data_IF_615688659453
#
_entry.id   IF_615688659453
#
_cell.length_a   1.000
_cell.length_b   1.000
_cell.length_c   1.000
_cell.angle_alpha   90.00
_cell.angle_beta   90.00
_cell.angle_gamma   90.00
#
_symmetry.space_group_name_H-M   'P 1'
#
loop_
_entity.id
_entity.type
_entity.pdbx_description
1 polymer ?
#
# COMPACT_ATOMS: atom_id res chain seq x y z
N UNK A 1 -21.42 -13.14 12.54
CA UNK A 1 -21.52 -12.62 11.45
C UNK A 1 -20.73 -13.89 10.63
N UNK A 2 -21.19 -14.41 9.34
CA UNK A 2 -20.64 -16.19 8.50
C UNK A 2 -20.35 -14.89 7.60
N UNK A 3 -19.14 -15.67 6.40
CA UNK A 3 -19.13 -15.42 5.29
C UNK A 3 -19.47 -16.46 4.77
N UNK A 4 -20.44 -16.26 3.99
CA UNK A 4 -21.40 -17.22 2.71
C UNK A 4 -19.78 -17.16 1.62
N UNK A 5 -19.90 -18.19 0.75
CA UNK A 5 -19.41 -18.57 -0.55
C UNK A 5 -19.20 -17.78 -1.63
N UNK A 6 -20.29 -17.38 -1.52
CA UNK A 6 -21.12 -16.14 -2.55
C UNK A 6 -19.95 -14.78 -2.35
N UNK A 7 -20.35 -14.55 -0.72
CA UNK A 7 -19.49 -13.42 -0.44
C UNK A 7 -17.95 -13.17 -0.56
N UNK A 8 -17.50 -15.03 -0.39
CA UNK A 8 -15.90 -15.50 -0.49
C UNK A 8 -15.61 -15.03 -1.69
N UNK A 9 -16.38 -15.55 -2.88
CA UNK A 9 -15.97 -15.68 -4.11
C UNK A 9 -15.51 -14.11 -4.53
N UNK A 10 -16.75 -12.81 -4.09
CA UNK A 10 -16.34 -11.85 -4.48
C UNK A 10 -15.19 -11.47 -3.98
N UNK A 11 -15.08 -11.44 -2.50
CA UNK A 11 -13.87 -10.98 -2.08
C UNK A 11 -12.35 -11.43 -2.96
N UNK A 12 -12.38 -12.64 -3.43
CA UNK A 12 -11.54 -13.33 -3.90
C UNK A 12 -11.32 -12.50 -5.39
N UNK A 13 -12.45 -12.40 -5.89
CA UNK A 13 -12.38 -11.71 -7.11
C UNK A 13 -12.35 -10.13 -6.98
N UNK A 14 -12.37 -9.25 -5.68
CA UNK A 14 -11.82 -8.05 -6.11
C UNK A 14 -10.29 -8.09 -5.27
N UNK A 15 -9.88 -9.35 -4.47
CA UNK A 15 -8.47 -9.44 -4.25
C UNK A 15 -7.98 -9.31 -5.81
N UNK A 16 -8.09 -10.20 -7.23
CA UNK A 16 -7.62 -10.50 -7.91
C UNK A 16 -7.89 -9.14 -8.94
N UNK A 17 -8.80 -8.38 -8.58
CA UNK A 17 -9.04 -7.19 -9.64
C UNK A 17 -8.20 -5.72 -8.36
N UNK A 18 -7.71 -5.93 -7.25
CA UNK A 18 -6.36 -5.05 -6.46
C UNK A 18 -5.73 -5.31 -7.15
N UNK A 19 -4.91 -6.07 -7.98
CA UNK A 19 -3.59 -6.24 -9.07
C UNK A 19 -3.80 -6.32 -10.11
N UNK A 20 -2.37 -6.53 -10.95
CA UNK A 20 -2.15 -5.88 -12.37
C UNK A 20 -3.26 -7.79 -12.52
N UNK A 21 -3.96 -8.11 -13.41
CA UNK A 21 -4.75 -7.09 -14.68
C UNK A 21 -6.31 -6.34 -14.60
N UNK A 22 -6.21 -6.31 -13.19
CA UNK A 22 -7.68 -5.84 -12.77
C UNK A 22 -7.88 -4.11 -13.27
N UNK A 23 -9.29 -3.76 -12.81
CA UNK A 23 -9.92 -2.50 -13.45
C UNK A 23 -8.59 -1.25 -13.41
N UNK A 24 -8.67 -0.83 -14.63
CA UNK A 24 -8.03 0.04 -15.13
C UNK A 24 -6.34 0.12 -14.69
N UNK A 25 -5.57 -1.25 -14.41
CA UNK A 25 -4.23 -1.17 -14.14
C UNK A 25 -3.59 -0.60 -13.25
N UNK A 26 -2.58 -0.24 -12.50
CA UNK A 26 -1.90 0.71 -11.41
C UNK A 26 -2.70 1.64 -10.40
N UNK A 27 -3.15 1.82 -11.14
CA UNK A 27 -3.61 3.16 -10.88
C UNK A 27 -5.15 3.20 -10.10
N UNK A 28 -6.10 2.12 -10.67
CA UNK A 28 -7.13 1.95 -10.20
C UNK A 28 -7.08 0.87 -9.30
N UNK A 29 -6.71 -0.80 -9.72
CA UNK A 29 -6.67 -2.00 -9.12
C UNK A 29 -5.37 -1.52 -7.38
N UNK A 30 -4.60 -1.26 -7.80
CA UNK A 30 -3.42 -1.18 -6.77
C UNK A 30 -3.33 -0.33 -5.69
N UNK A 31 -3.52 1.28 -6.40
CA UNK A 31 -3.40 2.68 -5.64
C UNK A 31 -5.21 2.61 -4.96
N UNK A 32 -6.19 2.24 -5.59
CA UNK A 32 -7.35 2.46 -5.01
C UNK A 32 -8.08 1.29 -4.72
N UNK A 33 -8.65 -0.08 -5.15
CA UNK A 33 -8.92 -0.45 -4.67
C UNK A 33 -7.82 -1.79 -3.64
N UNK A 34 -6.91 -1.68 -4.12
CA UNK A 34 -5.62 -2.88 -3.04
C UNK A 34 -5.78 -2.31 -1.74
N UNK A 35 -6.09 -0.53 -1.32
CA UNK A 35 -5.54 0.03 -0.36
C UNK A 35 -6.54 -0.24 0.50
N UNK A 36 -6.37 -0.56 1.97
CA UNK A 36 -7.14 -1.08 3.45
C UNK A 36 -8.55 -0.07 3.16
N UNK A 37 -8.53 1.35 2.88
CA UNK A 37 -9.42 2.68 3.13
C UNK A 37 -10.73 2.05 2.52
N UNK A 38 -10.49 2.03 0.88
CA UNK A 38 -11.40 1.98 0.06
C UNK A 38 -12.15 0.76 -0.16
N UNK A 39 -10.81 -0.50 0.10
CA UNK A 39 -11.19 -1.44 -0.17
C UNK A 39 -11.80 -2.23 1.03
N UNK A 40 -11.43 -1.50 2.30
CA UNK A 40 -13.00 -1.34 4.09
C UNK A 40 -14.08 -1.23 2.65
N UNK A 41 -14.29 0.04 2.75
CA UNK A 41 -15.75 0.49 2.23
C UNK A 41 -16.11 -1.25 0.67
N UNK A 42 -15.48 -1.71 0.49
CA UNK A 42 -16.22 -2.95 -0.69
C UNK A 42 -16.27 -3.83 0.10
N UNK A 43 -15.18 -4.23 1.00
CA UNK A 43 -15.43 -5.49 1.88
C UNK A 43 -16.74 -4.90 2.86
N UNK A 44 -17.14 -3.96 3.35
CA UNK A 44 -17.79 -3.53 4.30
C UNK A 44 -19.39 -4.08 3.29
N UNK A 45 -19.34 -3.44 1.95
CA UNK A 45 -20.81 -4.00 0.90
C UNK A 45 -20.82 -4.83 0.82
N UNK A 46 -19.36 -6.27 0.80
CA UNK A 46 -19.91 -7.52 0.24
C UNK A 46 -20.36 -7.86 1.62
N UNK A 47 -19.95 -7.34 2.70
CA UNK A 47 -20.26 -8.73 3.87
C UNK A 47 -21.57 -7.78 4.77
N UNK A 48 -22.03 -6.98 4.31
CA UNK A 48 -23.37 -6.27 4.81
C UNK A 48 -23.17 -5.58 6.50
N UNK A 49 -21.77 -4.76 6.58
CA UNK A 49 -21.87 -3.72 7.73
C UNK A 49 -21.12 -3.41 7.08
N UNK A 50 -21.12 -2.01 6.58
CA UNK A 50 -19.98 -1.16 5.78
C UNK A 50 -19.48 0.03 7.08
N UNK A 51 -20.46 0.43 7.98
CA UNK A 51 -19.46 1.23 8.91
C UNK A 51 -18.29 0.28 9.73
N UNK A 52 -18.55 -0.89 10.14
CA UNK A 52 -17.53 -1.81 10.81
C UNK A 52 -16.06 -1.95 9.56
N UNK A 53 -16.61 -1.92 8.07
CA UNK A 53 -15.87 -2.18 6.86
C UNK A 53 -15.03 -1.06 7.15
N UNK A 54 -15.53 0.49 7.18
CA UNK A 54 -14.88 1.31 7.03
C UNK A 54 -14.20 1.77 8.07
N UNK A 55 -14.60 1.40 9.45
CA UNK A 55 -13.70 1.63 10.45
C UNK A 55 -12.72 0.47 10.73
N UNK A 56 -12.66 -0.62 10.57
CA UNK A 56 -11.37 -1.81 10.32
C UNK A 56 -10.57 -1.43 9.20
N UNK A 57 -11.33 -0.77 7.74
CA UNK A 57 -9.90 -0.22 6.93
C UNK A 57 -9.33 0.82 7.23
N UNK A 58 -9.77 1.87 8.00
CA UNK A 58 -9.67 3.00 8.43
C UNK A 58 -8.24 2.65 9.57
N UNK A 59 -8.63 1.76 10.05
CA UNK A 59 -7.81 1.18 11.55
C UNK A 59 -6.25 0.60 10.62
N UNK A 60 -6.49 -0.19 9.51
CA UNK A 60 -5.44 -0.90 9.19
C UNK A 60 -4.92 -0.22 8.18
N UNK A 61 -5.35 0.99 7.46
CA UNK A 61 -4.90 2.28 6.53
C UNK A 61 -3.68 2.68 7.04
N UNK A 62 -4.12 2.84 8.71
CA UNK A 62 -2.88 3.96 9.06
C UNK A 62 -1.84 3.05 9.61
N UNK A 63 -2.09 1.45 9.70
CA UNK A 63 -0.53 0.93 10.02
C UNK A 63 0.00 1.18 8.46
N UNK A 64 -0.32 0.87 7.19
CA UNK A 64 0.19 1.34 5.94
C UNK A 64 0.32 2.34 5.03
N UNK A 65 -0.02 3.39 5.92
CA UNK A 65 -0.20 4.78 5.02
C UNK A 65 0.90 5.15 4.55
N UNK A 66 2.31 4.67 4.97
CA UNK A 66 3.74 5.18 4.54
C UNK A 66 3.72 3.45 4.22
N UNK A 67 3.11 2.60 3.45
CA UNK A 67 3.80 1.62 2.77
C UNK A 67 3.97 2.11 1.24
N UNK A 68 5.53 2.12 0.65
CA UNK A 68 5.69 2.58 -0.68
C UNK A 68 6.66 1.31 -0.80
N UNK A 69 6.73 1.22 -1.96
CA UNK A 69 7.63 -0.67 -2.69
C UNK A 69 8.68 0.19 -3.93
N UNK A 70 10.10 0.93 -2.91
CA UNK A 70 10.88 1.02 -3.67
C UNK A 70 11.39 -0.42 -4.58
N UNK A 71 11.80 -0.31 -5.86
CA UNK A 71 13.18 -1.40 -6.70
C UNK A 71 11.84 -3.05 -6.10
N UNK A 72 10.95 -2.39 -6.59
CA UNK A 72 9.89 -4.16 -6.51
C UNK A 72 10.13 -4.88 -5.47
N UNK A 73 10.46 -4.65 -4.02
CA UNK A 73 10.46 -5.28 -2.86
C UNK A 73 9.42 -4.75 -2.17
N UNK A 74 8.61 -5.88 -1.94
CA UNK A 74 7.35 -6.08 -1.36
C UNK A 74 7.37 -6.43 -0.32
N UNK A 75 7.17 -5.20 0.86
CA UNK A 75 7.28 -5.76 2.56
C UNK A 75 5.79 -6.00 3.65
N UNK A 76 4.73 -5.69 2.24
CA UNK A 76 3.84 -6.23 2.84
C UNK A 76 2.62 -6.14 1.70
N UNK A 77 2.06 -7.00 1.60
CA UNK A 77 0.60 -7.26 0.08
C UNK A 77 -0.65 -6.20 0.76
N UNK A 78 -0.60 -4.91 0.29
CA UNK A 78 -1.64 -4.41 0.63
C UNK A 78 -2.92 -4.80 0.14
N UNK A 79 -2.99 -6.06 -1.14
CA UNK A 79 -4.05 -6.53 -1.61
C UNK A 79 -4.79 -7.50 -0.18
N UNK A 80 -3.74 -8.94 -0.03
CA UNK A 80 -4.13 -9.49 1.10
C UNK A 80 -4.33 -8.82 2.65
N UNK A 81 -3.96 -7.95 2.69
CA UNK A 81 -4.51 -7.03 3.92
C UNK A 81 -5.77 -6.82 3.69
N UNK A 82 -6.06 -6.11 2.47
CA UNK A 82 -7.52 -5.77 2.00
C UNK A 82 -8.47 -6.20 2.38
N UNK A 83 -8.17 -7.83 1.53
CA UNK A 83 -9.76 -8.73 0.93
C UNK A 83 -9.22 -9.99 1.92
N UNK A 84 -8.29 -10.02 2.72
CA UNK A 84 -8.10 -11.14 4.02
C UNK A 84 -8.20 -10.59 5.19
N UNK A 85 -7.44 -9.89 4.99
CA UNK A 85 -7.41 -8.87 6.74
C UNK A 85 -8.37 -8.58 7.43
N UNK A 86 -9.01 -7.35 6.21
CA UNK A 86 -10.47 -6.79 7.15
C UNK A 86 -11.67 -7.77 7.21
N UNK A 87 -11.70 -8.87 6.35
CA UNK A 87 -13.15 -9.34 6.46
C UNK A 87 -12.83 -10.19 7.77
N UNK A 88 -11.31 -10.71 8.04
CA UNK A 88 -11.19 -11.32 9.41
C UNK A 88 -11.61 -10.58 10.60
N UNK A 89 -10.30 -9.89 10.41
CA UNK A 89 -10.77 -8.64 11.83
C UNK A 89 -12.66 -8.21 11.76
N UNK A 90 -13.17 -7.92 10.71
CA UNK A 90 -14.82 -7.68 10.61
C UNK A 90 -15.60 -9.12 11.36
N UNK A 91 -15.07 -10.57 11.34
CA UNK A 91 -16.17 -11.25 11.87
C UNK A 91 -15.13 -11.05 13.47
N UNK A 92 -13.82 -11.24 13.30
CA UNK A 92 -13.71 -11.38 14.96
C UNK A 92 -13.91 -10.33 16.62
N UNK A 93 -13.96 -9.22 15.33
CA UNK A 93 -14.60 -7.80 16.15
C UNK A 93 -16.09 -8.33 16.18
N UNK A 94 -17.09 -8.71 15.29
CA UNK A 94 -18.54 -9.06 15.45
C UNK A 94 -18.32 -10.04 16.14
N UNK A 95 -17.74 -10.98 16.32
CA UNK A 95 -17.85 -12.03 16.93
C UNK A 95 -17.58 -12.11 18.74
N UNK A 96 -16.68 -11.12 19.05
CA UNK A 96 -16.05 -10.45 20.47
C UNK A 96 -16.79 -9.88 20.56
N UNK A 97 -18.18 -9.26 20.14
CA UNK A 97 -19.12 -7.65 20.52
C UNK A 97 -18.08 -6.68 21.02
N UNK A 98 -17.20 -6.37 20.50
CA UNK A 98 -16.40 -5.34 20.95
C UNK A 98 -16.74 -4.41 19.91
N UNK A 99 -17.01 -3.13 20.74
CA UNK A 99 -17.54 -2.19 19.45
C UNK A 99 -16.75 -1.38 18.88
N UNK A 100 -17.18 -1.53 17.38
CA UNK A 100 -16.34 -1.27 16.64
C UNK A 100 -15.01 0.26 16.29
N UNK A 101 -15.53 1.40 17.36
CA UNK A 101 -15.07 1.89 17.73
C UNK A 101 -13.98 2.31 18.71
N UNK A 102 -13.72 1.40 19.51
CA UNK A 102 -12.92 1.13 20.82
C UNK A 102 -11.22 0.57 20.36
N UNK A 103 -10.49 1.04 20.85
CA UNK A 103 -8.55 1.00 21.07
C UNK A 103 -8.52 -0.64 20.72
N UNK A 104 -9.34 -1.30 21.63
CA UNK A 104 -9.48 -3.28 21.33
C UNK A 104 -9.55 -3.42 19.92
N UNK A 105 -11.08 -2.85 19.07
CA UNK A 105 -11.53 -3.59 17.89
C UNK A 105 -10.06 -2.70 16.95
N UNK A 106 -9.91 -1.46 17.09
CA UNK A 106 -8.68 -0.75 16.27
C UNK A 106 -7.48 -1.76 16.35
N UNK A 107 -6.99 -2.06 17.20
CA UNK A 107 -5.68 -3.05 17.57
C UNK A 107 -5.90 -4.58 17.38
N UNK A 108 -6.99 -4.62 17.33
CA UNK A 108 -6.94 -6.16 16.57
C UNK A 108 -6.91 -6.23 15.06
N UNK A 109 -7.66 -5.13 14.76
CA UNK A 109 -7.74 -4.92 13.31
C UNK A 109 -6.58 -4.63 13.01
N UNK A 110 -5.50 -3.82 13.65
CA UNK A 110 -3.99 -3.47 12.85
C UNK A 110 -3.29 -4.76 13.57
N UNK A 111 -3.69 -5.65 14.29
CA UNK A 111 -2.45 -6.74 14.32
C UNK A 111 -3.01 -8.12 13.36
N UNK A 112 -4.51 -8.23 13.20
CA UNK A 112 -4.38 -9.09 12.07
C UNK A 112 -4.08 -8.84 10.72
N UNK A 113 -4.48 -7.34 10.59
CA UNK A 113 -3.90 -6.64 9.28
C UNK A 113 -2.02 -6.83 8.77
N UNK A 114 -1.46 -6.86 9.91
CA UNK A 114 0.56 -7.00 10.27
C UNK A 114 0.33 -9.04 10.12
N UNK A 115 -0.25 -9.70 10.14
CA UNK A 115 -0.50 -10.95 10.03
C UNK A 115 -0.21 -11.45 8.46
N UNK A 116 -1.88 -11.16 8.22
CA UNK A 116 -2.25 -11.14 6.97
C UNK A 116 -1.18 -10.62 5.86
N UNK A 117 -0.73 -9.28 6.29
CA UNK A 117 0.13 -8.38 5.08
C UNK A 117 1.55 -9.48 5.11
N UNK A 118 1.73 -9.99 5.64
CA UNK A 118 3.15 -11.32 5.69
C UNK A 118 2.78 -12.37 4.87
N UNK A 119 1.89 -12.70 5.09
CA UNK A 119 1.16 -14.06 4.19
C UNK A 119 1.15 -13.75 3.19
N UNK A 120 0.72 -12.28 3.10
CA UNK A 120 0.31 -11.36 1.66
C UNK A 120 1.24 -11.46 1.05
N UNK A 121 2.70 -11.14 1.30
CA UNK A 121 3.89 -10.90 0.79
C UNK A 121 4.55 -12.12 0.05
N UNK A 122 4.37 -13.71 1.00
CA UNK A 122 4.30 -14.56 -0.16
C UNK A 122 3.68 -14.93 -1.14
N UNK A 123 2.13 -14.92 -0.87
CA UNK A 123 1.20 -14.79 -1.97
C UNK A 123 1.80 -13.73 -3.14
N UNK A 124 1.98 -12.59 -2.89
CA UNK A 124 3.11 -12.26 -4.10
C UNK A 124 3.84 -12.31 -4.98
N UNK A 125 4.84 -12.36 -3.55
CA UNK A 125 6.05 -13.57 -4.63
C UNK A 125 5.80 -14.51 -5.00
N UNK A 126 4.70 -15.19 -5.03
CA UNK A 126 4.64 -16.33 -5.91
C UNK A 126 3.48 -15.80 -7.00
N UNK A 127 2.99 -14.98 -7.45
CA UNK A 127 2.36 -14.35 -8.36
C UNK A 127 3.57 -13.85 -9.26
N UNK A 128 4.15 -13.03 -8.71
CA UNK A 128 5.52 -12.38 -9.06
C UNK A 128 6.24 -13.68 -9.88
N UNK A 129 6.88 -14.84 -9.21
CA UNK A 129 7.57 -15.44 -9.53
C UNK A 129 6.95 -16.51 -10.90
N UNK A 130 5.73 -16.52 -10.60
CA UNK A 130 5.06 -16.96 -12.20
C UNK A 130 4.50 -16.10 -13.25
N UNK A 131 4.55 -15.12 -12.96
CA UNK A 131 4.98 -14.11 -13.93
C UNK A 131 5.77 -13.44 -14.53
N UNK A 132 7.40 -14.35 -14.08
CA UNK A 132 8.35 -14.41 -14.98
C UNK A 132 8.26 -15.68 -15.82
N UNK A 133 7.65 -16.52 -15.34
CA UNK A 133 7.37 -17.52 -16.86
C UNK A 133 6.46 -17.24 -17.85
N UNK A 134 5.43 -16.62 -17.42
CA UNK A 134 5.30 -16.23 -18.98
C UNK A 134 5.84 -14.98 -19.13
N UNK A 135 6.66 -13.88 -18.70
CA UNK A 135 7.22 -13.05 -19.31
C UNK A 135 8.89 -13.46 -20.04
N UNK A 136 9.17 -15.18 -19.68
CA UNK A 136 10.06 -15.53 -20.33
C UNK A 136 9.56 -16.25 -21.97
N UNK A 137 8.08 -16.48 -22.01
CA UNK A 137 7.49 -17.08 -23.14
C UNK A 137 7.44 -15.70 -23.94
N UNK A 138 6.97 -14.88 -23.49
CA UNK A 138 6.92 -13.29 -24.29
C UNK A 138 8.48 -12.84 -24.78
N UNK A 139 9.60 -13.01 -24.26
CA UNK A 139 11.04 -12.57 -24.35
C UNK A 139 10.94 -13.63 -25.54
N UNK A 140 10.95 -15.24 -25.49
CA UNK A 140 11.88 -15.49 -26.80
C UNK A 140 10.39 -15.86 -27.93
N UNK A 141 9.16 -14.84 -28.03
CA UNK A 141 8.20 -14.77 -29.40
C UNK A 141 8.70 -13.78 -29.64
N UNK A 142 10.10 -12.40 -28.80
CA UNK A 142 10.34 -11.40 -29.45
C UNK A 142 11.64 -11.36 -29.97
N UNK A 143 12.33 -12.85 -29.52
CA UNK A 143 13.59 -12.99 -30.13
C UNK A 143 13.19 -13.91 -31.46
N UNK A 144 12.19 -14.39 -31.69
CA UNK A 144 12.04 -14.90 -32.89
C UNK A 144 11.64 -13.89 -34.02
N UNK A 145 11.56 -12.47 -34.03
CA UNK A 145 11.53 -11.69 -34.84
C UNK A 145 10.17 -12.05 -35.85
N UNK A 146 9.33 -12.77 -35.43
CA UNK A 146 7.89 -12.61 -36.45
C UNK A 146 7.30 -12.04 -35.79
N UNK A 147 7.11 -11.13 -36.79
CA UNK A 147 5.94 -9.87 -36.13
C UNK A 147 4.55 -10.35 -35.95
N UNK A 148 4.01 -11.02 -36.42
CA UNK A 148 1.82 -12.07 -36.57
C UNK A 148 2.25 -13.31 -34.94
N UNK A 149 3.39 -13.36 -34.93
CA UNK A 149 3.80 -13.90 -33.01
C UNK A 149 3.98 -12.99 -32.18
N UNK A 150 4.25 -11.99 -32.23
CA UNK A 150 4.66 -11.24 -31.02
C UNK A 150 3.42 -10.54 -30.93
N UNK A 151 2.49 -9.95 -32.30
CA UNK A 151 1.07 -9.10 -31.95
C UNK A 151 0.26 -10.14 -30.92
N UNK A 152 0.48 -11.53 -31.09
CA UNK A 152 -0.33 -12.32 -30.67
C UNK A 152 -0.07 -12.65 -28.82
N UNK A 153 0.98 -12.98 -28.76
CA UNK A 153 1.66 -13.27 -27.91
C UNK A 153 2.09 -12.34 -27.09
N UNK A 154 2.57 -11.13 -27.23
CA UNK A 154 2.68 -9.82 -26.24
C UNK A 154 1.40 -10.05 -25.51
N UNK A 155 0.15 -9.62 -25.93
CA UNK A 155 -0.91 -9.35 -25.14
C UNK A 155 -1.80 -10.59 -24.65
N UNK A 156 -1.43 -11.77 -24.71
CA UNK A 156 -1.83 -12.48 -24.05
C UNK A 156 -0.66 -12.66 -22.57
N UNK A 157 0.55 -12.41 -22.94
CA UNK A 157 1.67 -12.68 -21.46
C UNK A 157 1.29 -11.67 -20.90
N UNK A 158 0.54 -10.43 -21.07
CA UNK A 158 0.98 -8.87 -20.12
C UNK A 158 -0.59 -8.95 -19.54
N UNK A 159 -1.74 -9.50 -20.43
CA UNK A 159 -3.15 -9.31 -20.58
C UNK A 159 -3.61 -10.62 -19.49
N UNK A 160 -3.71 -11.97 -20.30
CA UNK A 160 -4.09 -12.81 -20.07
C UNK A 160 -3.68 -14.36 -18.78
N UNK A 161 -2.47 -14.50 -19.41
CA UNK A 161 -1.63 -15.51 -18.69
C UNK A 161 -1.40 -15.12 -16.69
N UNK A 162 -1.34 -13.86 -16.89
CA UNK A 162 -0.94 -12.67 -15.24
C UNK A 162 -2.30 -13.35 -14.42
N UNK A 163 -3.66 -13.90 -14.93
CA UNK A 163 -4.94 -14.24 -14.46
C UNK A 163 -4.52 -15.37 -14.23
N UNK A 164 -3.90 -16.41 -14.61
CA UNK A 164 -3.50 -17.58 -14.05
C UNK A 164 -2.81 -17.51 -12.56
N UNK A 165 -1.78 -17.00 -12.35
CA UNK A 165 -1.15 -16.20 -11.30
C UNK A 165 -1.84 -15.87 -10.15
N UNK A 166 -3.02 -14.84 -10.99
CA UNK A 166 -3.66 -14.23 -9.71
C UNK A 166 -5.04 -14.59 -9.26
N UNK A 167 -5.19 -15.97 -9.95
CA UNK A 167 -6.75 -16.91 -9.42
C UNK A 167 -5.87 -17.82 -8.35
N UNK A 168 -4.27 -18.79 -8.68
CA UNK A 168 -3.92 -19.06 -8.15
C UNK A 168 -3.04 -18.83 -6.72
N UNK A 169 -2.68 -17.78 -6.28
CA UNK A 169 -2.11 -17.40 -5.43
C UNK A 169 -2.74 -15.74 -4.69
N UNK A 170 -4.18 -15.56 -5.19
CA UNK A 170 -4.50 -14.15 -4.88
C UNK A 170 -5.85 -15.05 -4.97
N UNK A 171 -7.16 -15.14 -5.52
CA UNK A 171 -8.54 -15.50 -5.86
C UNK A 171 -8.63 -16.84 -4.63
N UNK A 172 -7.72 -17.80 -5.01
CA UNK A 172 -8.32 -19.24 -4.35
C UNK A 172 -7.57 -19.35 -2.39
N UNK A 173 -6.58 -18.00 -2.11
CA UNK A 173 -6.05 -18.22 -1.11
C UNK A 173 -7.16 -17.39 -0.05
N UNK A 174 -7.89 -16.37 -0.78
CA UNK A 174 -8.39 -15.53 -0.40
C UNK A 174 -10.03 -16.29 -0.27
N UNK A 175 -10.41 -16.79 -1.00
CA UNK A 175 -11.75 -17.92 -1.01
C UNK A 175 -11.62 -18.68 0.20
N UNK A 176 -10.42 -19.60 0.29
CA UNK A 176 -10.31 -20.67 1.17
C UNK A 176 -9.85 -20.17 2.76
N UNK A 177 -9.69 -18.63 2.79
CA UNK A 177 -9.28 -18.30 4.32
C UNK A 177 -10.61 -17.36 4.79
N UNK A 178 -10.95 -16.71 3.58
CA UNK A 178 -12.64 -16.46 4.30
C UNK A 178 -13.39 -17.55 4.28
N UNK A 179 -13.36 -18.51 3.64
CA UNK A 179 -14.35 -19.58 3.92
C UNK A 179 -14.22 -19.58 5.23
N UNK A 180 -13.11 -20.43 5.84
CA UNK A 180 -12.52 -20.56 7.26
C UNK A 180 -12.93 -19.90 8.34
N UNK A 181 -13.63 -18.60 7.83
CA UNK A 181 -13.63 -17.42 8.97
C UNK A 181 -14.51 -18.20 10.15
N UNK A 182 -14.82 -19.05 10.51
CA UNK A 182 -15.21 -19.05 11.97
C UNK A 182 -14.16 -20.11 12.88
N UNK A 183 -13.73 -21.26 11.94
CA UNK A 183 -12.26 -21.91 12.27
C UNK A 183 -11.27 -20.99 12.60
N UNK A 184 -10.85 -20.05 11.79
CA UNK A 184 -9.92 -19.10 12.27
C UNK A 184 -10.14 -18.37 13.00
N UNK A 185 -11.61 -18.02 13.19
CA UNK A 185 -11.63 -16.95 14.06
C UNK A 185 -11.80 -18.09 15.36
N UNK A 186 -11.96 -19.26 15.62
CA UNK A 186 -11.99 -20.20 16.49
C UNK A 186 -10.34 -20.11 16.87
N UNK A 187 -9.70 -20.46 15.99
CA UNK A 187 -8.51 -20.72 15.76
C UNK A 187 -7.42 -19.48 16.88
N UNK A 188 -8.20 -18.69 16.75
CA UNK A 188 -8.08 -17.12 16.97
C UNK A 188 -8.20 -17.51 18.66
N UNK A 189 -9.07 -17.25 18.39
CA UNK A 189 -9.75 -17.79 20.18
C UNK A 189 -8.58 -18.08 21.19
N UNK A 190 -8.76 -19.96 20.66
CA UNK A 190 -8.15 -20.55 21.39
C UNK A 190 -6.30 -19.90 21.21
N UNK A 191 -6.00 -19.88 20.23
CA UNK A 191 -4.13 -19.35 20.11
C UNK A 191 -3.81 -17.79 20.38
N UNK A 192 -4.90 -17.01 20.44
CA UNK A 192 -4.93 -15.41 20.42
C UNK A 192 -5.67 -15.18 21.71
N UNK A 193 -5.81 -15.48 22.60
CA UNK A 193 -7.04 -14.78 23.74
C UNK A 193 -6.40 -13.54 24.18
N UNK A 194 -7.42 -12.46 23.85
CA UNK A 194 -7.32 -11.18 24.05
C UNK A 194 -6.60 -11.19 25.68
N UNK A 195 -7.13 -11.95 25.96
CA UNK A 195 -6.25 -11.44 27.75
C UNK A 195 -4.49 -12.38 27.84
N UNK A 196 -4.33 -13.01 27.14
CA UNK A 196 -3.50 -13.83 26.64
C UNK A 196 -1.82 -12.70 26.07
N UNK A 197 -1.28 -13.60 26.33
CA UNK A 197 0.12 -12.94 26.22
C UNK A 197 0.90 -12.16 25.18
N UNK A 198 0.33 -13.13 23.87
CA UNK A 198 0.52 -13.46 22.87
C UNK A 198 -0.07 -12.08 21.84
N UNK A 199 -1.92 -12.09 22.66
CA UNK A 199 -2.54 -10.89 22.16
C UNK A 199 -2.42 -9.64 22.73
N UNK A 200 -1.59 -9.54 24.36
CA UNK A 200 -0.63 -8.12 24.66
C UNK A 200 -0.08 -7.92 23.83
N UNK A 201 0.84 -8.76 23.18
CA UNK A 201 2.39 -8.55 22.45
C UNK A 201 2.00 -7.95 21.29
N UNK A 202 0.60 -8.32 20.50
CA UNK A 202 -0.05 -8.33 19.30
C UNK A 202 -0.46 -6.27 19.45
N UNK A 203 -1.00 -6.64 20.45
CA UNK A 203 -1.62 -5.29 20.68
C UNK A 203 -0.50 -4.44 20.92
N UNK A 204 0.26 -4.15 21.64
CA UNK A 204 1.53 -3.42 22.02
C UNK A 204 2.54 -2.96 20.33
N UNK A 205 2.68 -4.13 20.18
CA UNK A 205 3.48 -3.75 18.56
C UNK A 205 2.50 -3.54 17.28
N UNK A 206 1.50 -3.55 17.61
CA UNK A 206 0.64 -3.46 16.63
C UNK A 206 0.38 -2.21 16.69
N UNK A 207 0.33 -0.95 17.90
CA UNK A 207 0.18 0.32 17.86
C UNK A 207 1.21 0.67 17.49
N UNK A 208 2.93 0.03 17.62
CA UNK A 208 3.73 1.01 16.78
C UNK A 208 3.92 0.79 15.49
N UNK A 209 3.41 0.16 14.83
CA UNK A 209 3.10 0.17 13.20
C UNK A 209 2.94 1.05 12.77
N UNK A 210 2.54 2.16 13.03
CA UNK A 210 2.16 3.58 12.53
C UNK A 210 3.44 4.33 12.53
N UNK A 211 4.22 4.14 13.63
CA UNK A 211 5.55 4.75 13.53
C UNK A 211 6.96 3.80 12.91
N UNK A 212 6.80 2.56 12.37
CA UNK A 212 7.65 1.89 11.49
C UNK A 212 7.25 2.41 10.26
N UNK A 213 5.70 2.86 9.86
CA UNK A 213 5.59 2.66 8.66
C UNK A 213 5.83 4.65 8.43
N UNK A 214 6.09 5.50 9.46
CA UNK A 214 6.35 6.59 9.02
C UNK A 214 8.05 6.69 9.20
N UNK A 215 9.00 5.17 10.01
CA UNK A 215 10.43 5.48 9.65
C UNK A 215 10.84 4.59 7.95
N UNK A 216 9.67 4.02 7.66
CA UNK A 216 10.15 3.73 5.91
C UNK A 216 10.02 4.67 5.10
N UNK A 217 9.23 5.52 5.29
CA UNK A 217 9.20 6.97 4.64
C UNK A 217 10.35 7.90 4.74
N UNK A 218 10.23 7.71 5.85
CA UNK A 218 11.94 8.77 6.17
C UNK A 218 13.09 8.24 5.57
N UNK A 219 13.45 6.87 6.05
CA UNK A 219 13.88 6.37 5.16
C UNK A 219 14.31 6.19 3.56
N UNK A 220 13.13 6.30 2.88
CA UNK A 220 13.50 7.28 1.43
C UNK A 220 13.39 7.96 0.76
N UNK A 221 12.91 9.20 1.47
CA UNK A 221 13.14 10.92 1.56
C UNK A 221 14.05 11.22 1.78
N UNK A 222 14.93 10.49 2.91
CA UNK A 222 16.26 11.41 3.22
C UNK A 222 17.27 10.78 3.05
N UNK A 223 17.79 11.72 1.86
CA UNK A 223 18.99 11.41 1.04
C UNK A 223 20.50 12.33 1.87
N UNK A 224 20.05 13.09 2.97
CA UNK A 224 21.29 13.63 3.32
C UNK A 224 20.93 13.87 4.66
N UNK A 225 21.97 13.89 5.72
CA UNK A 225 22.03 13.77 7.41
C UNK A 225 21.33 15.19 7.91
N UNK A 226 21.40 15.97 6.71
CA UNK A 226 20.41 17.45 7.20
C UNK A 226 19.28 17.12 7.03
N UNK A 227 18.63 16.62 6.19
CA UNK A 227 17.51 16.80 5.98
C UNK A 227 16.71 15.73 7.15
N UNK A 228 17.14 15.06 8.24
CA UNK A 228 16.84 15.11 9.81
C UNK A 228 16.17 15.94 10.06
N UNK A 229 17.10 17.27 9.93
CA UNK A 229 16.79 18.61 10.33
C UNK A 229 15.50 18.89 10.06
N UNK A 230 15.07 18.83 8.72
CA UNK A 230 14.02 19.44 8.03
C UNK A 230 12.67 18.98 8.74
N UNK A 231 12.95 17.78 8.90
CA UNK A 231 12.04 16.48 9.25
C UNK A 231 12.16 16.82 10.45
N UNK A 232 12.40 16.60 11.41
CA UNK A 232 12.44 17.33 13.19
C UNK A 232 11.97 18.72 13.50
N UNK A 233 12.13 19.45 12.81
CA UNK A 233 11.67 20.90 12.70
C UNK A 233 9.94 20.85 12.43
N UNK A 234 9.76 20.25 11.25
CA UNK A 234 8.09 19.94 11.02
C UNK A 234 7.58 19.45 12.00
N UNK A 235 7.86 18.18 12.63
CA UNK A 235 7.90 17.56 13.77
C UNK A 235 6.88 18.32 14.90
N UNK A 236 8.28 18.77 15.21
CA UNK A 236 8.14 19.78 16.18
C UNK A 236 6.86 20.96 16.37
N UNK A 237 7.18 21.60 14.94
CA UNK A 237 6.17 22.34 14.49
C UNK A 237 4.74 21.90 14.77
N UNK A 238 4.66 20.76 14.09
CA UNK A 238 3.43 19.84 14.07
C UNK A 238 2.51 19.44 15.77
N UNK A 239 3.38 19.04 16.31
CA UNK A 239 3.14 18.83 17.66
C UNK A 239 2.97 19.82 18.57
N UNK A 240 3.68 21.05 18.38
CA UNK A 240 3.48 22.25 19.34
C UNK A 240 2.33 23.26 19.04
N UNK A 241 2.17 23.08 17.73
CA UNK A 241 0.49 23.84 17.15
C UNK A 241 -0.31 23.06 17.06
N UNK A 242 -0.52 22.01 17.06
CA UNK A 242 -1.65 20.91 17.35
C UNK A 242 -2.42 21.15 15.89
N UNK A 243 -1.47 20.38 15.14
CA UNK A 243 -1.91 20.86 13.97
C UNK A 243 -2.15 19.00 13.17
N UNK A 244 -3.53 18.88 12.82
CA UNK A 244 -3.95 17.68 12.15
C UNK A 244 -2.95 17.25 10.99
N UNK A 245 -3.39 16.13 10.22
CA UNK A 245 -2.36 16.11 8.94
C UNK A 245 -2.68 16.75 7.86
N UNK A 246 -3.95 17.76 7.78
CA UNK A 246 -4.16 18.19 6.76
C UNK A 246 -3.72 19.58 6.79
N UNK A 247 -3.74 20.36 7.58
CA UNK A 247 -2.74 22.07 8.50
C UNK A 247 -1.36 21.26 7.70
N UNK A 248 -0.83 20.59 8.62
CA UNK A 248 0.29 19.75 8.02
C UNK A 248 0.63 19.72 6.93
N UNK A 249 0.06 18.88 5.73
CA UNK A 249 0.47 19.10 4.56
C UNK A 249 0.41 19.97 4.00
N UNK A 250 -0.51 21.12 3.90
CA UNK A 250 -0.20 22.66 3.35
C UNK A 250 0.49 23.21 3.97
N UNK A 251 1.50 23.05 5.23
CA UNK A 251 2.14 23.96 6.09
C UNK A 251 3.42 23.40 5.03
N UNK A 252 3.39 22.30 4.84
CA UNK A 252 4.41 21.34 4.06
C UNK A 252 4.85 21.66 2.95
N UNK A 253 3.82 21.91 1.93
CA UNK A 253 3.88 22.46 1.11
C UNK A 253 3.97 23.40 0.46
N UNK A 254 3.63 24.57 1.11
CA UNK A 254 4.08 26.03 1.31
C UNK A 254 5.97 25.96 1.14
N UNK A 255 6.11 25.66 2.26
CA UNK A 255 7.75 25.30 2.48
C UNK A 255 8.47 24.44 1.22
N UNK A 256 7.84 23.34 0.70
CA UNK A 256 8.43 23.10 -0.50
C UNK A 256 8.54 23.71 -1.81
N UNK A 257 7.36 24.43 -1.95
CA UNK A 257 7.36 24.89 -2.88
C UNK A 257 8.53 26.57 -2.80
N UNK A 258 8.84 26.82 -1.63
CA UNK A 258 9.55 28.02 -1.32
C UNK A 258 11.07 27.76 -1.68
N UNK A 259 10.86 26.28 -1.31
CA UNK A 259 12.19 25.40 -1.46
C UNK A 259 12.43 25.30 -2.95
N UNK A 260 11.89 24.51 -3.28
CA UNK A 260 11.56 24.69 -5.04
C UNK A 260 12.02 26.03 -5.68
N UNK A 261 11.67 27.24 -5.91
CA UNK A 261 11.85 28.62 -5.58
C UNK A 261 13.10 28.70 -5.52
N UNK A 262 13.57 28.61 -4.58
CA UNK A 262 15.43 29.01 -4.71
C UNK A 262 16.28 27.64 -4.98
N UNK A 263 15.49 26.26 -5.01
CA UNK A 263 16.72 25.60 -6.01
C UNK A 263 16.62 26.06 -7.27
N UNK A 264 15.52 26.44 -8.24
CA UNK A 264 15.46 26.66 -9.74
C UNK A 264 15.83 28.16 -9.91
N UNK A 265 16.26 29.10 -8.80
CA UNK A 265 16.64 30.35 -9.35
C UNK A 265 17.85 29.69 -8.91
N UNK A 266 18.85 28.75 -8.41
CA UNK A 266 20.52 28.67 -8.00
C UNK A 266 20.73 27.66 -9.34
N UNK A 267 19.68 27.12 -9.58
CA UNK A 267 20.26 26.20 -11.21
C UNK A 267 20.68 26.90 -12.35
N UNK A 268 19.50 28.14 -12.18
CA UNK A 268 19.46 29.06 -12.96
C UNK A 268 20.35 30.21 -13.25
N UNK A 269 21.24 30.37 -12.51
CA UNK A 269 22.32 31.58 -11.85
C UNK A 269 23.05 31.03 -12.69
N UNK A 270 23.89 30.08 -12.84
CA UNK A 270 24.95 29.55 -13.64
C UNK A 270 24.37 30.26 -15.25
N UNK A 271 23.45 29.73 -15.92
CA UNK A 271 22.99 29.91 -16.93
C UNK A 271 22.68 31.73 -17.79
N UNK A 272 22.43 32.33 -15.89
CA UNK A 272 22.23 33.87 -16.26
C UNK A 272 24.09 34.25 -15.94
N UNK A 273 25.35 33.80 -15.23
CA UNK A 273 26.44 34.25 -15.47
C UNK A 273 27.39 34.35 -16.62
N UNK A 274 26.68 32.71 -17.73
CA UNK A 274 27.15 32.94 -18.95
C UNK A 274 26.72 34.22 -20.00
N UNK A 275 25.41 34.32 -19.83
CA UNK A 275 24.63 35.27 -20.24
C UNK A 275 25.66 36.99 -20.23
N UNK A 276 25.92 36.93 -18.42
CA UNK A 276 26.30 38.33 -18.25
C UNK A 276 28.16 38.74 -18.69
N UNK A 277 28.57 37.17 -18.85
CA UNK A 277 30.00 37.41 -19.59
C UNK A 277 30.16 37.69 -20.42
N UNK A 278 28.73 37.52 -21.55
CA UNK A 278 29.29 37.93 -22.80
C UNK A 278 28.64 38.88 -23.56
N UNK A 279 27.94 39.72 -22.15
CA UNK A 279 27.65 41.30 -22.44
C UNK A 279 28.61 41.80 -21.58
N UNK A 280 29.71 41.43 -21.25
CA UNK A 280 30.41 42.61 -21.07
C UNK A 280 32.02 42.88 -21.51
N UNK A 281 31.73 41.78 -22.67
CA UNK A 281 32.48 41.80 -23.67
C UNK A 281 32.65 42.69 -25.16
N UNK A 282 31.51 43.59 -25.25
CA UNK A 282 30.74 44.15 -26.14
C UNK A 282 31.22 45.87 -25.81
N UNK A 283 31.42 46.00 -25.00
CA UNK A 283 31.45 47.61 -24.53
C UNK A 283 32.55 48.55 -24.81
N UNK A 284 33.87 47.81 -24.55
CA UNK A 284 35.28 47.82 -24.66
C UNK A 284 36.29 48.04 -26.07
N UNK A 285 35.66 48.37 -27.31
CA UNK A 285 35.99 48.72 -28.60
C UNK A 285 35.42 49.97 -29.10
N UNK A 286 35.25 51.37 -28.61
CA UNK A 286 35.41 52.32 -29.37
C UNK A 286 35.89 53.57 -28.69
N UNK A 287 37.26 53.94 -28.43
CA UNK A 287 38.21 55.20 -28.47
C UNK A 287 39.38 55.07 -29.42
#
# INVERSE_FOLDING_TARGET
MTISIFQAVLLGIFACLASLPGMGGTTIGNYTLGRPLVGGLVVGIILGNVQLGIIVGAAIQVVYIALVTPGGTVSADVRAVTYIGIPLAMLSISAQGLDPSSDAATGLAAALGAAVGTLGTVLFYGTATLNLVWQGIGWKAVEGGQWDNIKKTIPLVETVLPWVSHILFSFIPTVVICMAGPTMVDLMKEYLPMDGLAMKTLFTVGSLLPAVGVGILCKQVITKPLDWVTFAVGFLLAAVMGCNLIASAIIAVFFALINFEIQSVKTNRPALATQAASADDDDEEDI
#
